data_IF_159935086207
#
_entry.id   IF_159935086207
#
_cell.length_a   1.000
_cell.length_b   1.000
_cell.length_c   1.000
_cell.angle_alpha   90.00
_cell.angle_beta   90.00
_cell.angle_gamma   90.00
#
_symmetry.space_group_name_H-M   'P 1'
#
loop_
_entity.id
_entity.type
_entity.pdbx_description
1 polymer ?
#
# COMPACT_ATOMS: atom_id res chain seq x y z
N UNK A 1 2.86 -9.77 -0.54
CA UNK A 1 4.13 -8.64 -0.20
C UNK A 1 4.86 -8.28 -1.40
N UNK A 2 4.50 -6.47 -1.36
CA UNK A 2 5.32 -5.58 -2.42
C UNK A 2 6.62 -5.85 -1.76
N UNK A 3 7.44 -5.26 -2.45
CA UNK A 3 8.93 -5.14 -1.82
C UNK A 3 9.47 -4.35 -3.11
N UNK A 4 9.89 -2.45 -2.10
CA UNK A 4 10.50 -1.35 -3.08
C UNK A 4 11.68 -0.58 -2.28
N UNK A 5 12.70 -0.67 -3.58
CA UNK A 5 13.62 0.20 -2.89
C UNK A 5 13.34 1.82 -2.99
N UNK A 6 13.71 2.22 -1.88
CA UNK A 6 13.57 3.79 -1.66
C UNK A 6 14.55 4.86 -1.66
N UNK A 7 15.06 5.59 -2.25
CA UNK A 7 15.99 6.90 -1.55
C UNK A 7 15.08 7.76 -0.47
N UNK A 8 15.78 8.52 0.02
CA UNK A 8 15.31 9.62 1.04
C UNK A 8 13.80 10.69 0.87
N UNK A 9 13.19 10.99 -0.59
CA UNK A 9 12.66 11.22 -0.96
C UNK A 9 11.36 10.66 -1.68
N UNK A 10 11.32 9.06 -1.79
CA UNK A 10 10.37 7.84 -2.66
C UNK A 10 9.08 8.04 -1.57
N UNK A 11 8.24 7.91 -2.25
CA UNK A 11 6.64 7.94 -1.59
C UNK A 11 6.38 6.92 -2.50
N UNK A 12 5.02 6.30 -1.48
CA UNK A 12 4.10 5.75 -2.00
C UNK A 12 2.65 6.04 -1.63
N UNK A 13 1.81 5.80 -2.10
CA UNK A 13 -0.09 6.07 -1.96
C UNK A 13 -0.50 4.59 -1.94
N UNK A 14 -1.53 5.15 -1.17
CA UNK A 14 -1.84 3.54 -0.65
C UNK A 14 -3.68 4.72 -0.87
N UNK A 15 -4.55 3.76 -1.94
CA UNK A 15 -5.86 4.03 -2.40
C UNK A 15 -6.82 2.65 -2.48
N UNK A 16 -7.95 3.25 -2.21
CA UNK A 16 -8.82 2.04 -3.16
C UNK A 16 -8.95 1.53 -4.64
N UNK A 17 -8.91 -0.04 -4.54
CA UNK A 17 -8.63 -0.45 -5.62
C UNK A 17 -9.97 -0.17 -6.50
N UNK A 18 -10.00 -0.31 -7.78
CA UNK A 18 -10.81 0.34 -8.85
C UNK A 18 -12.37 -0.05 -8.93
N UNK A 19 -12.50 -1.71 -8.33
CA UNK A 19 -13.43 -2.56 -8.01
C UNK A 19 -13.90 -2.48 -6.65
N UNK A 20 -13.61 -2.10 -5.86
CA UNK A 20 -14.03 -1.67 -4.54
C UNK A 20 -15.34 -1.44 -4.72
N UNK A 21 -16.43 -2.08 -3.40
CA UNK A 21 -17.46 -1.94 -3.71
C UNK A 21 -17.43 -0.84 -2.82
N UNK A 22 -18.95 0.21 -3.88
CA UNK A 22 -19.09 1.36 -3.23
C UNK A 22 -19.13 1.71 -1.55
N UNK A 23 -20.20 0.61 -0.81
CA UNK A 23 -20.57 0.11 0.16
C UNK A 23 -20.15 -0.87 1.53
N UNK A 24 -18.55 -0.97 0.79
CA UNK A 24 -17.91 -1.78 1.78
C UNK A 24 -17.65 -0.86 3.31
N UNK A 25 -17.50 -1.77 4.79
CA UNK A 25 -17.66 -1.03 5.53
C UNK A 25 -15.56 -0.76 5.88
N UNK A 26 -15.31 -0.79 6.88
CA UNK A 26 -14.13 -0.43 7.36
C UNK A 26 -13.87 -1.62 7.77
N UNK A 27 -14.86 -2.56 8.49
CA UNK A 27 -14.40 -3.54 9.33
C UNK A 27 -14.45 -4.98 7.82
N UNK A 28 -15.15 -4.49 6.92
CA UNK A 28 -14.46 -5.55 5.84
C UNK A 28 -13.74 -5.19 4.73
N UNK A 29 -12.93 -3.98 4.92
CA UNK A 29 -11.77 -3.56 3.74
C UNK A 29 -10.62 -4.13 4.75
N UNK A 30 -10.99 -4.20 5.88
CA UNK A 30 -9.67 -4.82 6.83
C UNK A 30 -9.74 -6.32 7.43
N UNK A 31 -10.34 -6.59 7.01
CA UNK A 31 -11.11 -8.29 7.53
C UNK A 31 -9.77 -9.44 6.91
N UNK A 32 -9.00 -8.78 6.15
CA UNK A 32 -8.10 -9.84 6.02
C UNK A 32 -6.36 -8.81 6.35
N UNK A 33 -6.92 -8.31 7.52
CA UNK A 33 -5.49 -8.02 8.06
C UNK A 33 -5.35 -6.65 7.82
N UNK A 34 -4.49 -5.83 8.60
CA UNK A 34 -4.20 -4.29 9.15
C UNK A 34 -3.28 -3.81 7.44
N UNK A 35 -2.91 -2.76 7.21
CA UNK A 35 -1.29 -2.06 6.51
C UNK A 35 -0.38 -2.43 7.53
N UNK A 36 0.00 -3.37 7.23
CA UNK A 36 1.67 -3.19 7.40
C UNK A 36 2.98 -3.14 6.50
N UNK A 37 3.58 -1.66 7.08
CA UNK A 37 4.84 -1.16 7.05
C UNK A 37 6.23 -2.06 7.32
N UNK A 38 7.17 -2.63 6.23
CA UNK A 38 8.38 -3.07 7.23
C UNK A 38 9.49 -2.42 6.25
N UNK A 39 10.29 -2.12 7.43
CA UNK A 39 11.64 -1.61 6.97
C UNK A 39 12.58 -2.46 6.82
N UNK A 40 13.02 -2.93 5.80
CA UNK A 40 14.20 -3.75 6.18
C UNK A 40 15.76 -3.14 6.25
N UNK A 41 16.37 -3.88 7.04
CA UNK A 41 17.69 -3.59 7.71
C UNK A 41 18.31 -2.79 6.12
N UNK A 42 19.30 -1.45 6.71
CA UNK A 42 19.60 -0.89 5.80
C UNK A 42 18.82 0.34 5.08
N UNK A 43 17.62 0.45 5.53
CA UNK A 43 16.75 1.98 5.08
C UNK A 43 16.16 2.08 3.83
N UNK A 44 17.05 0.95 2.60
CA UNK A 44 16.54 1.00 1.22
C UNK A 44 15.35 0.48 0.56
N UNK A 45 15.06 -0.37 1.39
CA UNK A 45 13.86 -1.00 0.93
C UNK A 45 12.35 -1.14 1.92
N UNK A 46 11.78 -1.29 1.90
CA UNK A 46 10.36 -0.98 2.32
C UNK A 46 9.16 -2.23 1.61
N UNK A 47 8.98 -3.37 2.64
CA UNK A 47 7.98 -4.43 2.36
C UNK A 47 6.30 -3.48 3.13
N UNK A 48 5.25 -3.86 2.36
CA UNK A 48 4.62 -3.11 2.07
C UNK A 48 3.15 -4.61 2.07
N UNK A 49 2.40 -4.46 2.97
CA UNK A 49 0.86 -5.66 2.76
C UNK A 49 0.03 -5.07 3.37
N UNK A 50 -0.88 -4.69 2.68
CA UNK A 50 -2.37 -4.59 2.63
C UNK A 50 -3.17 -5.47 1.96
N UNK A 51 -4.67 -5.31 2.73
CA UNK A 51 -5.88 -6.04 1.95
C UNK A 51 -5.52 -5.42 0.46
N UNK A 52 -6.47 -6.59 -0.11
CA UNK A 52 -6.29 -6.34 -1.64
C UNK A 52 -6.94 -5.89 -2.06
N UNK A 53 -8.24 -5.10 -1.35
CA UNK A 53 -9.13 -4.26 -1.89
C UNK A 53 -8.35 -2.98 -1.72
N UNK A 54 -7.00 -2.51 -1.29
CA UNK A 54 -6.27 -1.43 -0.90
C UNK A 54 -5.03 -1.61 -2.22
N UNK A 55 -4.46 -0.88 -3.01
CA UNK A 55 -4.18 -0.87 -4.42
C UNK A 55 -2.32 -0.08 -3.57
N UNK A 56 -1.51 -0.37 -3.58
CA UNK A 56 -0.57 0.16 -3.62
C UNK A 56 0.02 0.84 -4.81
N UNK A 57 0.63 2.45 -4.80
CA UNK A 57 1.36 2.99 -5.82
C UNK A 57 2.91 3.46 -5.53
N UNK A 58 4.17 3.53 -6.01
CA UNK A 58 4.39 4.66 -5.69
C UNK A 58 4.14 5.74 -6.23
N UNK A 59 4.54 6.97 -6.02
CA UNK A 59 4.15 8.29 -6.05
C UNK A 59 4.29 8.75 -7.58
N UNK A 60 5.57 8.46 -8.25
CA UNK A 60 6.11 8.71 -9.69
C UNK A 60 5.15 8.12 -10.43
N UNK A 61 4.33 7.25 -10.04
CA UNK A 61 3.88 6.05 -10.75
C UNK A 61 2.20 6.68 -11.22
N UNK A 62 1.57 7.63 -9.90
CA UNK A 62 0.33 8.16 -10.16
C UNK A 62 0.76 9.99 -11.16
N UNK A 63 0.30 9.79 -12.46
CA UNK A 63 -0.47 10.70 -13.00
C UNK A 63 -1.25 11.05 -12.37
N UNK A 64 -1.31 12.02 -11.11
CA UNK A 64 -2.07 12.85 -10.84
C UNK A 64 -2.41 14.36 -11.39
#
# INVERSE_FOLDING_TARGET
MLVLSFQQEDSFIIFPARDIKPNMTVAELFKDGPILIKCTRGGGQWGIEAPQELKILRSELCDL
#
